data_IF_304431085649
#
_entry.id   IF_304431085649
#
_cell.length_a   1.000
_cell.length_b   1.000
_cell.length_c   1.000
_cell.angle_alpha   90.00
_cell.angle_beta   90.00
_cell.angle_gamma   90.00
#
_symmetry.space_group_name_H-M   'P 1'
#
loop_
_entity.id
_entity.type
_entity.pdbx_description
1 polymer ?
#
# COMPACT_ATOMS: atom_id res chain seq x y z
N UNK A 1 58.51 32.89 11.66
CA UNK A 1 57.77 31.15 11.52
C UNK A 1 57.35 30.69 12.46
N UNK A 2 55.72 30.78 12.36
CA UNK A 2 54.56 30.16 13.70
C UNK A 2 53.43 30.37 12.74
N UNK A 3 52.77 29.51 11.74
CA UNK A 3 51.57 29.27 11.53
C UNK A 3 50.48 28.97 12.57
N UNK A 4 50.04 29.95 12.99
CA UNK A 4 48.46 29.66 13.33
C UNK A 4 47.77 28.74 12.56
N UNK A 5 47.19 27.67 13.12
CA UNK A 5 46.33 26.91 12.68
C UNK A 5 44.58 27.51 12.75
N UNK A 6 44.33 27.64 11.47
CA UNK A 6 42.52 28.27 11.50
C UNK A 6 41.93 26.50 11.35
N UNK A 7 41.37 25.88 12.98
CA UNK A 7 40.53 24.89 12.97
C UNK A 7 39.43 24.81 11.72
N UNK A 8 39.20 24.45 10.45
CA UNK A 8 37.78 24.86 9.92
C UNK A 8 37.05 23.37 10.73
N UNK A 9 35.72 24.28 11.12
CA UNK A 9 34.71 23.22 11.59
C UNK A 9 34.38 22.12 10.76
N UNK A 10 34.61 20.99 10.68
CA UNK A 10 33.96 19.54 10.04
C UNK A 10 32.60 19.26 11.05
N UNK A 11 31.84 20.01 10.90
CA UNK A 11 30.36 19.59 11.25
C UNK A 11 29.26 20.10 10.77
N UNK A 12 28.94 19.02 9.55
CA UNK A 12 27.86 19.11 8.52
C UNK A 12 28.58 17.84 7.47
N UNK A 13 28.70 16.74 7.54
CA UNK A 13 28.58 15.64 6.66
C UNK A 13 27.62 14.50 7.15
N UNK A 14 27.36 13.81 8.09
CA UNK A 14 26.43 13.04 8.82
C UNK A 14 25.55 12.97 8.22
N UNK A 15 24.48 14.13 8.34
CA UNK A 15 23.02 13.75 8.12
C UNK A 15 22.93 13.22 6.42
N UNK A 16 23.72 13.65 5.06
CA UNK A 16 23.46 13.51 3.72
C UNK A 16 23.79 12.33 3.67
N UNK A 17 24.45 11.43 4.81
CA UNK A 17 24.61 9.89 3.79
C UNK A 17 23.61 8.80 4.39
N UNK A 18 23.13 9.22 5.47
CA UNK A 18 22.38 8.10 6.04
C UNK A 18 20.82 8.79 5.17
N UNK A 19 20.70 9.48 4.76
CA UNK A 19 19.10 9.54 3.99
C UNK A 19 19.53 9.17 2.51
N UNK A 20 20.47 9.34 1.97
CA UNK A 20 20.94 8.46 0.71
C UNK A 20 20.55 6.81 0.77
N UNK A 21 21.28 6.73 1.96
CA UNK A 21 21.76 5.02 1.84
C UNK A 21 19.90 4.78 2.35
N UNK A 22 19.55 5.33 3.03
CA UNK A 22 17.78 5.11 2.90
C UNK A 22 16.61 5.26 1.80
N UNK A 23 17.11 6.08 0.78
CA UNK A 23 16.34 6.33 0.02
C UNK A 23 17.25 5.17 -1.19
N UNK A 24 18.18 4.92 -1.40
CA UNK A 24 19.03 3.96 -1.96
C UNK A 24 18.22 2.29 -1.65
N UNK A 25 18.27 1.61 -0.50
CA UNK A 25 17.58 0.87 0.15
C UNK A 25 15.56 0.70 -0.29
N UNK A 26 15.35 2.05 -0.32
CA UNK A 26 13.72 1.71 -0.15
C UNK A 26 13.29 1.46 -2.15
N UNK A 27 14.36 2.15 -2.53
CA UNK A 27 14.68 1.82 -3.85
C UNK A 27 14.78 0.69 -4.66
N UNK A 28 15.71 -0.49 -3.79
CA UNK A 28 15.94 -1.79 -4.24
C UNK A 28 14.72 -2.62 -3.17
N UNK A 29 14.29 -2.28 -2.41
CA UNK A 29 13.28 -2.76 -1.73
C UNK A 29 12.17 -3.11 -3.01
N UNK A 30 11.46 -1.74 -3.74
CA UNK A 30 10.64 -1.21 -4.23
C UNK A 30 11.10 -2.50 -5.84
N UNK A 31 12.03 -2.38 -6.42
CA UNK A 31 12.47 -3.20 -7.66
C UNK A 31 12.21 -4.61 -7.66
N UNK A 32 12.62 -5.28 -6.06
CA UNK A 32 12.29 -6.49 -6.40
C UNK A 32 10.85 -6.74 -5.84
N UNK A 33 9.89 -5.98 -5.02
CA UNK A 33 8.54 -6.20 -5.13
C UNK A 33 7.65 -5.67 -6.17
N UNK A 34 8.38 -5.22 -7.24
CA UNK A 34 8.12 -4.71 -8.55
C UNK A 34 7.88 -6.29 -9.33
N UNK A 35 9.47 -6.52 -9.12
CA UNK A 35 9.25 -7.72 -10.18
C UNK A 35 8.89 -8.92 -9.54
N UNK A 36 8.40 -9.07 -8.34
CA UNK A 36 7.64 -10.11 -7.75
C UNK A 36 6.45 -9.58 -8.29
N UNK A 37 5.62 -8.43 -8.63
CA UNK A 37 4.55 -8.19 -8.70
C UNK A 37 4.42 -8.95 -10.68
N UNK A 38 5.21 -8.50 -10.81
CA UNK A 38 5.29 -8.76 -12.33
C UNK A 38 4.93 -10.01 -12.96
N UNK A 39 5.61 -11.20 -11.60
CA UNK A 39 6.24 -12.51 -11.69
C UNK A 39 4.10 -13.25 -11.44
N UNK A 40 3.91 -12.44 -10.65
CA UNK A 40 2.20 -12.84 -10.43
C UNK A 40 1.33 -12.04 -11.69
N UNK A 41 1.69 -11.63 -12.43
CA UNK A 41 1.47 -10.74 -13.48
C UNK A 41 0.09 -9.63 -12.87
N UNK A 42 0.76 -9.11 -12.18
CA UNK A 42 -0.38 -8.02 -11.00
C UNK A 42 0.10 -6.48 -11.68
N UNK A 43 -0.99 -5.79 -10.88
CA UNK A 43 -0.73 -4.30 -11.19
C UNK A 43 0.59 -3.70 -9.49
N UNK A 44 1.63 -3.53 -10.12
CA UNK A 44 2.35 -2.79 -8.88
C UNK A 44 2.06 -1.38 -8.50
N UNK A 45 2.14 -0.70 -7.59
CA UNK A 45 2.48 0.54 -6.96
C UNK A 45 2.50 0.57 -5.59
N UNK A 46 3.56 1.49 -5.80
CA UNK A 46 3.70 1.93 -4.18
C UNK A 46 3.70 3.57 -3.93
N UNK A 47 3.98 3.53 -2.72
CA UNK A 47 4.03 5.66 -2.42
C UNK A 47 3.69 6.01 -1.04
N UNK A 48 3.79 7.03 -0.42
CA UNK A 48 3.88 7.37 0.59
C UNK A 48 2.06 7.32 0.73
N UNK A 49 1.53 7.06 1.90
CA UNK A 49 0.44 7.25 2.93
C UNK A 49 0.19 8.57 3.02
N UNK A 50 -0.92 9.09 2.74
CA UNK A 50 -1.57 10.83 3.04
C UNK A 50 -2.20 10.51 4.05
N UNK A 51 -2.13 11.91 5.02
CA UNK A 51 -3.04 12.15 5.43
C UNK A 51 -4.13 13.53 5.26
N UNK A 52 -5.32 13.68 6.00
CA UNK A 52 -5.69 14.94 5.46
C UNK A 52 -4.72 15.86 6.42
N UNK A 53 -4.59 17.07 5.83
CA UNK A 53 -5.78 17.56 5.14
C UNK A 53 -5.87 17.36 3.46
N UNK A 54 -4.70 16.48 3.20
CA UNK A 54 -3.81 16.33 1.66
C UNK A 54 -4.39 15.07 0.85
N UNK A 55 -5.99 15.07 2.01
CA UNK A 55 -6.41 13.70 0.95
C UNK A 55 -8.44 13.67 1.02
N UNK A 56 -8.79 13.35 0.11
CA UNK A 56 -10.30 13.61 0.27
C UNK A 56 -10.98 12.54 1.34
N UNK A 57 -10.37 12.24 1.94
CA UNK A 57 -10.51 11.60 3.25
C UNK A 57 -10.72 12.09 4.69
N UNK A 58 -11.65 11.84 5.65
CA UNK A 58 -11.32 12.60 7.19
C UNK A 58 -10.52 12.12 7.99
N UNK A 59 -9.80 10.58 7.64
CA UNK A 59 -8.66 10.04 8.43
C UNK A 59 -7.88 9.23 7.33
N UNK A 60 -6.79 8.47 8.14
CA UNK A 60 -5.63 7.79 6.86
C UNK A 60 -6.06 6.55 7.00
N UNK A 61 -7.31 5.52 6.95
CA UNK A 61 -7.85 4.72 6.94
C UNK A 61 -9.47 4.55 7.40
N UNK A 62 -9.82 4.54 5.97
CA UNK A 62 -11.53 5.07 5.67
C UNK A 62 -12.16 3.40 5.46
N UNK A 63 -13.45 3.26 6.48
CA UNK A 63 -14.30 1.77 6.12
C UNK A 63 -14.88 2.60 4.74
N UNK A 64 -14.96 1.51 4.40
CA UNK A 64 -15.96 1.55 3.23
C UNK A 64 -17.41 0.33 3.02
N UNK A 65 -18.27 0.07 3.40
CA UNK A 65 -19.02 -0.97 3.50
C UNK A 65 -19.24 -1.69 1.96
N UNK A 66 -18.90 -2.91 1.70
CA UNK A 66 -19.48 -3.85 0.48
C UNK A 66 -20.53 -4.41 0.50
N UNK A 67 -20.59 -5.39 -0.93
CA UNK A 67 -21.77 -6.26 -1.19
C UNK A 67 -21.28 -7.43 -0.35
N UNK A 68 -22.16 -9.01 -0.03
CA UNK A 68 -22.02 -10.05 0.38
C UNK A 68 -21.68 -10.70 -0.62
N UNK A 69 -20.53 -12.08 -0.17
CA UNK A 69 -20.58 -12.93 -1.11
C UNK A 69 -20.56 -14.66 -0.54
N UNK A 70 -21.71 -15.18 -0.42
CA UNK A 70 -21.82 -16.29 0.40
C UNK A 70 -22.48 -15.76 2.24
N UNK A 71 -22.61 -14.53 2.37
CA UNK A 71 -23.12 -13.68 3.81
C UNK A 71 -22.11 -13.25 4.12
N UNK A 72 -20.59 -13.28 3.62
CA UNK A 72 -19.45 -12.80 4.10
C UNK A 72 -19.70 -11.39 3.61
N UNK A 73 -19.61 -10.02 4.41
CA UNK A 73 -19.03 -8.67 3.58
C UNK A 73 -18.16 -8.54 2.98
N UNK A 74 -17.86 -8.00 1.47
CA UNK A 74 -16.46 -7.76 1.30
C UNK A 74 -16.56 -6.00 1.41
N UNK A 75 -16.08 -5.82 2.66
CA UNK A 75 -15.90 -4.64 3.07
C UNK A 75 -14.39 -4.32 2.89
N UNK A 76 -14.08 -2.49 2.29
CA UNK A 76 -13.20 -2.27 2.21
C UNK A 76 -12.44 -1.23 3.14
N UNK A 77 -10.95 -1.00 3.26
CA UNK A 77 -9.98 -0.15 4.32
C UNK A 77 -10.09 0.49 2.76
N UNK A 78 -10.54 2.64 2.70
CA UNK A 78 -9.75 3.06 1.47
C UNK A 78 -8.73 3.87 2.38
N UNK A 79 -7.40 3.89 1.66
CA UNK A 79 -6.42 4.67 2.12
C UNK A 79 -5.89 5.25 0.86
N UNK A 80 -5.51 6.75 1.03
CA UNK A 80 -4.96 7.45 -0.24
C UNK A 80 -2.86 7.40 -0.25
N UNK A 81 -2.19 7.66 -1.37
CA UNK A 81 -1.07 7.09 -1.27
C UNK A 81 -0.83 8.36 -2.44
N UNK A 82 0.03 9.04 -2.26
CA UNK A 82 1.12 9.74 -3.20
C UNK A 82 2.27 8.71 -3.79
N UNK A 83 1.76 8.18 -4.88
CA UNK A 83 2.94 7.16 -6.03
C UNK A 83 3.86 7.48 -6.09
N UNK A 84 5.06 6.80 -5.34
CA UNK A 84 6.53 7.34 -6.40
C UNK A 84 6.79 6.63 -7.30
N UNK A 85 6.19 6.50 -8.35
CA UNK A 85 6.13 6.06 -9.63
C UNK A 85 5.97 7.04 -10.98
N UNK A 86 4.53 7.85 -10.23
CA UNK A 86 4.66 9.03 -10.99
C UNK A 86 3.64 10.03 -10.52
N UNK A 87 4.29 10.32 -9.13
CA UNK A 87 3.85 11.26 -8.34
C UNK A 87 2.00 12.01 -7.98
N UNK A 88 1.55 10.77 -8.75
CA UNK A 88 -0.33 11.00 -8.61
C UNK A 88 -0.79 10.86 -7.13
N UNK A 89 -1.55 11.20 -6.69
CA UNK A 89 -2.51 10.55 -5.89
C UNK A 89 -3.38 9.54 -6.23
N UNK A 90 -3.38 8.27 -5.59
CA UNK A 90 -4.29 7.12 -5.54
C UNK A 90 -4.82 7.09 -4.69
N UNK A 91 -6.29 6.64 -4.60
CA UNK A 91 -7.74 5.85 -3.71
C UNK A 91 -7.02 4.45 -3.85
N UNK A 92 -6.96 3.93 -2.46
CA UNK A 92 -6.43 2.44 -2.48
C UNK A 92 -7.51 1.47 -2.04
N UNK A 93 -8.38 1.25 -2.33
CA UNK A 93 -9.65 0.19 -1.83
C UNK A 93 -8.92 -1.03 -1.34
N UNK A 94 -8.77 -1.62 -0.02
CA UNK A 94 -8.17 -2.60 0.25
C UNK A 94 -9.22 -3.73 0.73
N UNK A 95 -9.31 -4.61 0.80
CA UNK A 95 -9.95 -5.85 0.87
C UNK A 95 -10.00 -6.38 2.39
N UNK A 96 -10.51 -5.98 3.48
CA UNK A 96 -10.63 -6.45 4.42
C UNK A 96 -10.62 -8.38 4.88
N UNK A 97 -11.57 -8.67 3.94
CA UNK A 97 -11.19 -9.71 4.16
C UNK A 97 -10.06 -10.55 4.18
N UNK A 98 -8.66 -9.81 3.64
CA UNK A 98 -7.94 -10.45 3.75
C UNK A 98 -6.63 -10.08 4.51
N UNK A 99 -7.00 -9.42 5.70
CA UNK A 99 -6.84 -8.92 7.08
C UNK A 99 -7.05 -9.90 8.06
N UNK A 100 -5.48 -10.81 8.78
CA UNK A 100 -5.58 -11.32 10.14
C UNK A 100 -7.13 -11.21 10.89
N UNK A 101 -6.99 -10.00 11.26
CA UNK A 101 -8.32 -9.73 12.25
C UNK A 101 -9.41 -9.29 11.89
N UNK A 102 -9.71 -9.75 10.40
CA UNK A 102 -10.96 -9.38 10.00
C UNK A 102 -12.21 -9.71 10.49
N UNK A 103 -13.04 -9.22 11.39
CA UNK A 103 -14.47 -9.89 11.44
C UNK A 103 -15.65 -9.18 10.94
N UNK A 104 -16.19 -9.95 10.25
CA UNK A 104 -17.66 -9.56 9.11
C UNK A 104 -18.54 -9.29 10.12
N UNK A 105 -19.09 -9.26 11.53
CA UNK A 105 -20.13 -8.93 12.15
C UNK A 105 -19.96 -7.85 12.57
N UNK A 106 -18.17 -7.21 12.45
CA UNK A 106 -18.11 -5.31 12.66
C UNK A 106 -17.82 -4.76 11.33
N UNK A 107 -18.62 -3.35 12.03
CA UNK A 107 -18.57 -2.48 10.35
C UNK A 107 -17.51 -1.02 10.66
N UNK A 108 -15.83 -1.70 11.11
CA UNK A 108 -14.76 -1.27 11.28
C UNK A 108 -13.52 -1.58 10.13
N UNK A 109 -12.36 -0.64 10.02
CA UNK A 109 -11.32 -0.91 9.82
C UNK A 109 -10.77 -2.17 10.51
N UNK A 110 -10.05 -3.10 9.40
CA UNK A 110 -9.17 -4.22 10.40
C UNK A 110 -8.03 -3.60 11.70
N UNK A 111 -7.63 -3.64 12.66
CA UNK A 111 -7.28 -3.04 13.75
C UNK A 111 -5.88 -3.41 12.70
N UNK A 112 -4.99 -4.42 12.80
CA UNK A 112 -3.92 -4.90 11.99
C UNK A 112 -4.01 -3.47 10.83
N UNK A 113 -4.48 -3.24 9.93
CA UNK A 113 -4.15 -1.68 9.31
C UNK A 113 -4.54 -1.13 9.76
N UNK A 114 -5.41 -0.73 11.27
CA UNK A 114 -5.23 0.86 11.53
C UNK A 114 -3.83 0.74 12.26
N UNK A 115 -3.33 0.47 13.00
CA UNK A 115 -1.95 -0.36 13.94
C UNK A 115 -0.29 0.26 12.63
N UNK A 116 -1.08 -0.30 11.07
CA UNK A 116 0.38 -0.20 10.49
C UNK A 116 0.19 0.60 9.65
N UNK A 117 -0.67 1.26 8.93
CA UNK A 117 -1.04 1.94 8.20
C UNK A 117 -1.14 3.30 8.53
N UNK A 118 -0.10 4.23 8.44
CA UNK A 118 0.09 5.51 9.06
C UNK A 118 0.48 6.42 7.82
N UNK A 119 0.00 8.08 8.17
CA UNK A 119 0.68 8.67 7.19
C UNK A 119 1.95 8.84 6.89
N UNK A 120 2.40 9.34 5.52
CA UNK A 120 3.98 9.34 6.27
C UNK A 120 4.70 8.21 5.30
N UNK A 121 4.27 7.16 6.06
CA UNK A 121 4.82 5.79 5.50
C UNK A 121 4.52 4.83 4.18
N UNK A 122 6.07 4.47 3.89
CA UNK A 122 5.78 3.72 2.76
C UNK A 122 5.17 2.21 2.87
N UNK A 123 4.01 2.29 1.60
CA UNK A 123 3.13 0.76 1.27
C UNK A 123 3.43 0.34 0.16
N UNK A 124 3.63 -0.88 -0.27
CA UNK A 124 3.88 -1.50 -1.55
C UNK A 124 2.51 -2.11 -1.72
N UNK A 125 2.09 -2.25 -3.32
CA UNK A 125 0.80 -3.03 -3.51
C UNK A 125 1.32 -4.19 -4.64
N UNK A 126 0.69 -5.10 -4.41
CA UNK A 126 0.37 -6.05 -6.19
C UNK A 126 -0.83 -6.18 -5.90
N UNK A 127 -1.34 -5.69 -6.50
CA UNK A 127 -3.31 -5.69 -6.97
C UNK A 127 -3.63 -6.58 -8.63
N UNK A 128 -4.57 -7.41 -7.99
CA UNK A 128 -5.05 -8.01 -9.17
C UNK A 128 -5.84 -7.18 -10.56
N UNK A 129 -5.93 -7.70 -11.37
CA UNK A 129 -6.37 -7.28 -12.42
C UNK A 129 -5.72 -5.95 -13.60
N UNK A 130 -4.65 -6.16 -13.66
CA UNK A 130 -4.11 -4.95 -14.28
C UNK A 130 -4.07 -4.66 -16.12
N UNK A 131 -5.24 -4.83 -15.71
CA UNK A 131 -6.20 -4.90 -17.37
C UNK A 131 -7.30 -3.63 -17.22
N UNK A 132 -7.61 -3.39 -16.05
CA UNK A 132 -8.37 -2.47 -15.53
C UNK A 132 -8.35 -1.74 -14.07
N UNK A 133 -6.73 -1.82 -14.37
CA UNK A 133 -6.21 -0.69 -13.08
C UNK A 133 -4.55 -0.21 -13.36
N UNK A 134 -4.87 1.30 -13.50
CA UNK A 134 -5.51 2.14 -12.35
C UNK A 134 -6.76 2.27 -13.15
N UNK A 135 -7.87 2.86 -12.46
CA UNK A 135 -9.37 3.65 -13.17
C UNK A 135 -9.30 4.66 -12.54
N UNK A 136 -10.33 5.56 -13.41
CA UNK A 136 -10.38 6.84 -13.62
C UNK A 136 -11.40 7.30 -12.81
N UNK A 137 -11.27 8.32 -11.51
CA UNK A 137 -12.06 8.50 -10.64
C UNK A 137 -12.96 10.01 -10.83
N UNK A 138 -14.05 10.35 -10.56
CA UNK A 138 -14.66 11.57 -10.56
C UNK A 138 -14.89 12.45 -9.44
N UNK A 139 -15.16 13.29 -9.51
CA UNK A 139 -15.59 14.16 -8.47
C UNK A 139 -15.16 14.39 -6.90
N UNK A 140 -13.73 13.50 -7.21
CA UNK A 140 -12.66 13.70 -6.21
C UNK A 140 -11.60 15.37 -6.40
N UNK A 141 -11.11 15.77 -5.07
CA UNK A 141 -9.96 17.00 -5.31
C UNK A 141 -8.57 16.23 -5.63
N UNK A 142 -8.24 15.44 -4.99
CA UNK A 142 -7.27 14.83 -4.61
C UNK A 142 -6.62 13.29 -5.46
N UNK A 143 -7.44 12.73 -4.98
CA UNK A 143 -7.45 11.00 -5.86
C UNK A 143 -8.07 11.54 -7.07
N UNK A 144 -7.24 11.36 -8.33
CA UNK A 144 -7.98 11.39 -9.71
C UNK A 144 -8.08 9.86 -10.43
N UNK A 145 -7.49 8.74 -9.74
CA UNK A 145 -7.13 7.61 -9.83
C UNK A 145 -7.36 6.87 -8.86
N UNK A 146 -7.82 5.71 -9.14
CA UNK A 146 -8.26 4.23 -8.01
C UNK A 146 -7.44 3.11 -8.68
N UNK A 147 -7.10 2.18 -7.44
CA UNK A 147 -6.92 1.03 -7.80
C UNK A 147 -7.32 -0.03 -6.27
N UNK A 148 -8.31 -0.96 -6.87
CA UNK A 148 -8.80 -1.97 -5.48
C UNK A 148 -7.21 -2.88 -5.63
N UNK A 149 -7.27 -3.32 -4.48
CA UNK A 149 -5.96 -3.50 -3.81
C UNK A 149 -7.03 -4.70 -3.20
N UNK A 150 -7.18 -5.80 -4.39
CA UNK A 150 -8.26 -7.33 -4.64
C UNK A 150 -8.31 -8.08 -5.42
N UNK A 151 -8.55 -9.46 -4.94
CA UNK A 151 -8.01 -10.27 -5.57
C UNK A 151 -6.67 -11.33 -6.17
N UNK A 152 -6.23 -11.69 -5.39
CA UNK A 152 -6.21 -13.19 -4.50
C UNK A 152 -5.00 -13.70 -3.68
N UNK A 153 -4.66 -13.39 -2.82
CA UNK A 153 -3.59 -14.27 -1.96
C UNK A 153 -4.07 -16.04 -2.20
N UNK A 154 -5.15 -15.97 -2.46
CA UNK A 154 -6.27 -17.19 -2.49
C UNK A 154 -5.95 -17.62 -4.27
N UNK A 155 -5.17 -18.64 -4.46
CA UNK A 155 -4.74 -18.69 -5.63
C UNK A 155 -5.97 -19.32 -6.04
N UNK A 156 -6.44 -19.00 -7.53
CA UNK A 156 -7.95 -19.02 -7.94
C UNK A 156 -7.31 -19.83 -9.52
N UNK A 157 -7.74 -21.05 -9.61
CA UNK A 157 -7.47 -22.02 -11.26
C UNK A 157 -7.85 -21.26 -12.49
N UNK A 158 -8.78 -19.95 -12.05
CA UNK A 158 -9.35 -19.11 -13.34
C UNK A 158 -8.86 -17.96 -13.29
N UNK A 159 -8.13 -17.77 -12.48
CA UNK A 159 -7.11 -16.60 -12.46
C UNK A 159 -6.01 -16.59 -13.08
N UNK A 160 -5.95 -15.20 -13.97
CA UNK A 160 -4.37 -15.35 -14.83
C UNK A 160 -3.28 -14.84 -14.11
N UNK A 161 -3.74 -14.02 -12.42
CA UNK A 161 -2.91 -13.22 -11.32
C UNK A 161 -3.24 -14.22 -10.02
N UNK A 162 -2.04 -14.57 -9.87
CA UNK A 162 -1.29 -15.52 -8.87
C UNK A 162 -1.40 -15.14 -7.39
N UNK A 163 -0.77 -13.86 -6.70
CA UNK A 163 -0.73 -13.70 -5.74
C UNK A 163 -0.62 -12.07 -5.41
N UNK A 164 -1.79 -11.32 -4.61
CA UNK A 164 -1.86 -10.08 -4.21
C UNK A 164 -1.47 -10.06 -2.72
N UNK A 165 -1.03 -8.87 -2.95
CA UNK A 165 0.03 -8.08 -1.67
C UNK A 165 -0.42 -6.74 -1.04
N UNK A 166 -0.24 -6.38 0.12
CA UNK A 166 -0.10 -5.22 0.54
C UNK A 166 1.02 -5.29 1.58
N UNK A 167 2.34 -4.76 1.75
CA UNK A 167 3.83 -5.22 2.29
C UNK A 167 3.85 -3.40 2.69
N UNK A 168 3.99 -3.32 3.97
CA UNK A 168 4.52 -1.71 4.71
C UNK A 168 6.17 -1.84 4.75
N UNK A 169 6.69 -0.43 4.71
CA UNK A 169 8.14 -0.68 4.60
C UNK A 169 9.31 -1.44 5.31
N UNK A 170 8.43 -1.98 6.50
CA UNK A 170 9.30 -2.81 7.39
C UNK A 170 9.05 -4.15 6.69
N UNK A 171 8.47 -4.29 5.84
CA UNK A 171 8.61 -5.30 5.15
C UNK A 171 7.10 -6.24 5.76
N UNK A 172 6.49 -6.05 6.51
CA UNK A 172 5.26 -6.63 7.18
C UNK A 172 3.85 -7.07 5.79
N UNK A 173 3.64 -8.07 5.73
CA UNK A 173 2.64 -8.68 5.00
C UNK A 173 1.37 -8.46 5.61
N UNK A 174 0.30 -7.24 5.35
CA UNK A 174 -0.84 -7.35 6.27
C UNK A 174 -2.22 -7.93 5.38
N UNK A 175 -1.42 -8.67 4.31
CA UNK A 175 -2.89 -8.82 3.47
C UNK A 175 -2.83 -10.88 3.01
N UNK A 176 -2.14 -11.79 4.58
CA UNK A 176 -1.66 -12.97 4.06
C UNK A 176 -2.87 -13.63 4.95
N UNK A 177 -4.14 -13.36 4.98
CA UNK A 177 -5.14 -13.87 5.54
C UNK A 177 -5.73 -14.77 4.24
N UNK A 178 -5.89 -16.04 4.57
CA UNK A 178 -6.42 -17.35 3.63
C UNK A 178 -7.54 -17.67 3.88
N UNK A 179 -8.23 -17.22 4.65
CA UNK A 179 -9.34 -17.65 6.10
C UNK A 179 -10.93 -17.37 4.98
N UNK A 180 -10.69 -16.68 4.42
CA UNK A 180 -11.52 -16.42 3.33
C UNK A 180 -11.82 -17.00 1.96
N UNK A 181 -10.70 -17.53 1.68
CA UNK A 181 -10.35 -18.46 0.34
C UNK A 181 -11.54 -18.86 -0.58
N UNK A 182 -12.29 -19.53 0.08
CA UNK A 182 -13.19 -20.79 -0.02
C UNK A 182 -14.42 -19.53 -0.75
N UNK A 183 -14.41 -18.41 -1.17
CA UNK A 183 -15.71 -17.69 -1.59
C UNK A 183 -15.41 -17.31 -2.90
N UNK A 184 -13.87 -17.85 -3.66
CA UNK A 184 -14.14 -17.60 -4.89
C UNK A 184 -13.50 -19.24 -5.18
N UNK A 185 -13.49 -20.48 -4.76
CA UNK A 185 -13.10 -21.56 -5.16
C UNK A 185 -14.43 -22.64 -5.06
N UNK A 186 -15.53 -22.37 -5.32
CA UNK A 186 -16.52 -22.77 -5.09
C UNK A 186 -17.23 -22.91 -7.16
#
# INVERSE_FOLDING_TARGET
MKLSHLAISMLAFAACTNTALAANALSEQAAQYQAACAQAKGYFQYGTINSPPNSDYPAVTNFKPGNKLHGVPLSHTHIEITSALDGKVYDVAIDNVFAKDFNRYRREVPASYRRNLKAGRTVYFCGGNPGSEPYTLSGQKFAQHGFDWVHTNCESPNSQFADGWMITENGSKLTNSHKYCYLWNE
#
